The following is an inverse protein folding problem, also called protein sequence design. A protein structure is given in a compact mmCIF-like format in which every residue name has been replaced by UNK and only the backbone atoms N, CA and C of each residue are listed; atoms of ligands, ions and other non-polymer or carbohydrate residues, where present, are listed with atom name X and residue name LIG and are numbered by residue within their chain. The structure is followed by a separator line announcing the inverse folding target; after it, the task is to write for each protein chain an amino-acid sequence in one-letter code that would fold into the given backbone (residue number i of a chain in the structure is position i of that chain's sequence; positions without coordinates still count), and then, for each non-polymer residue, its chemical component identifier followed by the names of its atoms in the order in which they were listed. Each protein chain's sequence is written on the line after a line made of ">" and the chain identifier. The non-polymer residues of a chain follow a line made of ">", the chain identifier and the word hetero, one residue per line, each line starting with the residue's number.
data_IF_838301454549
#
_entry.id   IF_838301454549
#
_cell.length_a   1.000
_cell.length_b   1.000
_cell.length_c   1.000
_cell.angle_alpha   90.00
_cell.angle_beta   90.00
_cell.angle_gamma   90.00
#
_symmetry.space_group_name_H-M   'P 1'
#
loop_
_entity.id
_entity.type
_entity.pdbx_description
1 polymer ?
#
# COMPACT_ATOMS: atom_id res chain seq x y z
N UNK A 1 -19.69 -18.03 3.33
CA UNK A 1 -20.22 -17.29 4.62
C UNK A 1 -19.19 -15.84 4.63
N UNK A 2 -20.28 -15.26 5.01
CA UNK A 2 -18.96 -13.24 5.35
C UNK A 2 -17.93 -13.58 6.16
N UNK A 3 -16.84 -13.24 5.61
CA UNK A 3 -15.61 -13.69 6.41
C UNK A 3 -15.63 -12.37 7.38
N UNK A 4 -15.62 -11.94 8.60
CA UNK A 4 -15.71 -10.91 9.03
C UNK A 4 -14.31 -10.35 9.62
N UNK A 5 -14.08 -9.34 9.21
CA UNK A 5 -12.53 -8.90 9.37
C UNK A 5 -12.35 -8.06 11.00
N UNK A 6 -11.45 -7.90 11.48
CA UNK A 6 -11.33 -7.20 12.73
C UNK A 6 -9.95 -6.50 13.16
N UNK A 7 -9.46 -5.38 12.98
CA UNK A 7 -8.76 -4.61 13.09
C UNK A 7 -8.42 -5.02 14.86
N UNK A 8 -6.94 -6.07 15.38
CA UNK A 8 -6.92 -6.83 16.43
C UNK A 8 -6.34 -5.81 17.32
N UNK A 9 -5.49 -4.60 16.90
CA UNK A 9 -4.21 -3.86 17.77
C UNK A 9 -3.35 -2.84 16.59
N UNK A 10 -3.04 -1.84 17.05
CA UNK A 10 -1.92 -1.32 16.71
C UNK A 10 -0.64 -0.86 17.86
N UNK A 11 0.56 -1.38 17.63
CA UNK A 11 1.70 -1.35 17.89
C UNK A 11 2.18 0.07 17.67
N UNK A 12 3.16 0.86 18.48
CA UNK A 12 3.77 1.87 17.84
C UNK A 12 5.23 1.34 18.72
N UNK A 13 5.90 1.97 17.82
CA UNK A 13 7.72 1.84 17.83
C UNK A 13 8.00 3.09 18.12
N UNK A 14 9.27 3.43 19.03
CA UNK A 14 9.82 4.43 19.41
C UNK A 14 11.00 4.68 19.02
N UNK A 15 11.53 5.56 18.58
CA UNK A 15 13.20 5.94 17.92
C UNK A 15 13.28 6.27 19.81
N UNK A 16 15.18 6.46 19.34
CA UNK A 16 15.87 6.84 20.68
C UNK A 16 15.29 8.13 21.16
N UNK A 17 14.73 8.99 20.05
CA UNK A 17 14.06 10.65 20.50
C UNK A 17 12.52 10.32 21.48
N UNK A 18 12.49 9.31 21.31
CA UNK A 18 10.97 8.79 21.72
C UNK A 18 9.75 9.21 20.36
N UNK A 19 10.01 9.73 19.53
CA UNK A 19 9.35 10.06 18.53
C UNK A 19 8.82 8.58 17.67
N UNK A 20 7.60 8.64 17.12
CA UNK A 20 6.95 7.69 16.70
C UNK A 20 7.60 7.04 14.85
N UNK A 21 8.45 6.23 14.82
CA UNK A 21 8.71 5.86 13.50
C UNK A 21 8.37 4.70 13.13
N UNK A 22 7.81 3.97 13.87
CA UNK A 22 6.49 2.83 13.19
C UNK A 22 5.27 2.51 13.73
N UNK A 23 4.37 2.54 12.83
CA UNK A 23 3.38 1.94 12.96
C UNK A 23 2.86 0.67 12.60
N UNK A 24 2.24 -0.15 13.65
CA UNK A 24 1.98 -1.84 13.00
C UNK A 24 0.33 -1.90 13.32
N UNK A 25 -0.34 -1.95 12.19
CA UNK A 25 -1.44 -2.46 12.60
C UNK A 25 -1.90 -3.80 12.17
N UNK A 26 -2.24 -4.93 13.01
CA UNK A 26 -2.76 -6.05 13.23
C UNK A 26 -4.41 -5.97 12.91
N UNK A 27 -4.94 -7.01 11.81
CA UNK A 27 -6.08 -7.07 10.86
C UNK A 27 -6.47 -8.72 10.87
N UNK A 28 -7.38 -9.14 11.10
CA UNK A 28 -8.09 -10.62 10.08
C UNK A 28 -8.84 -10.93 10.55
N UNK A 29 -9.59 -12.03 9.82
CA UNK A 29 -11.01 -12.79 10.80
C UNK A 29 -11.27 -13.67 12.06
N UNK A 30 -9.68 -13.79 12.55
CA UNK A 30 -9.38 -14.54 13.76
C UNK A 30 -8.68 -13.72 14.68
N UNK A 31 -8.84 -13.45 15.88
CA UNK A 31 -7.95 -12.97 17.12
C UNK A 31 -6.63 -13.34 17.25
N UNK A 32 -5.33 -12.70 17.19
CA UNK A 32 -4.56 -13.10 17.79
C UNK A 32 -4.82 -13.73 18.74
N UNK A 33 -3.97 -15.19 18.79
CA UNK A 33 -3.54 -15.52 20.53
C UNK A 33 -2.75 -14.88 21.09
N UNK A 34 -3.52 -14.81 22.07
CA UNK A 34 -3.02 -13.54 23.26
C UNK A 34 -1.64 -14.17 23.87
N UNK A 35 -0.60 -14.00 23.30
CA UNK A 35 0.89 -14.31 23.50
C UNK A 35 1.38 -12.72 24.76
N UNK A 36 2.42 -13.62 25.59
CA UNK A 36 3.28 -12.58 25.89
C UNK A 36 3.68 -11.46 25.38
N UNK A 37 3.79 -11.89 23.80
CA UNK A 37 4.22 -9.96 23.08
C UNK A 37 3.20 -9.25 22.89
N UNK A 38 2.32 -9.64 23.41
CA UNK A 38 1.00 -8.80 23.19
C UNK A 38 1.07 -7.45 24.67
N UNK A 39 1.52 -7.65 25.25
CA UNK A 39 1.67 -6.39 26.44
C UNK A 39 1.89 -5.40 26.01
N UNK A 40 2.92 -5.34 24.64
CA UNK A 40 3.24 -4.20 23.93
C UNK A 40 1.92 -3.57 22.96
N UNK A 41 0.98 -4.18 22.94
CA UNK A 41 0.00 -3.96 21.65
C UNK A 41 -1.35 -3.58 22.21
N UNK A 42 -1.64 -2.25 22.12
CA UNK A 42 -2.81 -1.76 22.76
C UNK A 42 -3.83 -2.12 21.47
N UNK A 43 -4.62 -2.73 22.12
CA UNK A 43 -5.89 -3.49 21.40
C UNK A 43 -6.59 -2.69 21.35
N UNK A 44 -6.79 -2.04 20.34
CA UNK A 44 -8.17 -1.26 19.70
C UNK A 44 -8.75 -2.50 19.03
N UNK A 45 -9.53 -3.09 20.05
CA UNK A 45 -10.31 -3.81 19.20
C UNK A 45 -11.49 -2.96 18.23
N UNK A 46 -11.42 -2.79 16.68
CA UNK A 46 -12.51 -2.25 15.62
C UNK A 46 -12.74 -3.23 15.02
N UNK A 47 -14.06 -3.73 15.66
CA UNK A 47 -14.98 -4.55 14.64
C UNK A 47 -15.70 -3.80 13.74
N UNK A 48 -15.00 -3.91 12.40
CA UNK A 48 -15.63 -3.98 11.00
C UNK A 48 -16.84 -4.27 10.72
N UNK A 49 -17.95 -3.53 11.44
CA UNK A 49 -19.11 -4.10 11.04
C UNK A 49 -20.07 -3.76 9.98
N UNK A 50 -19.38 -3.04 9.22
CA UNK A 50 -19.78 -2.46 7.88
C UNK A 50 -19.65 -3.15 6.63
N UNK A 51 -18.33 -4.40 6.90
CA UNK A 51 -18.17 -4.88 5.61
C UNK A 51 -18.94 -5.94 5.50
N UNK A 52 -19.33 -5.79 3.85
CA UNK A 52 -20.29 -6.53 3.10
C UNK A 52 -19.40 -7.56 2.52
N UNK A 53 -18.01 -7.53 2.23
CA UNK A 53 -17.37 -8.30 1.40
C UNK A 53 -15.74 -8.13 1.90
N UNK A 54 -15.58 -9.56 1.75
CA UNK A 54 -14.25 -9.72 2.59
C UNK A 54 -13.01 -9.09 2.39
N UNK A 55 -12.59 -8.20 1.27
CA UNK A 55 -12.13 -7.49 0.72
C UNK A 55 -11.78 -6.39 1.20
N UNK A 56 -13.34 -5.49 2.01
CA UNK A 56 -13.29 -4.20 2.07
C UNK A 56 -12.23 -3.70 3.29
N UNK A 57 -11.84 -4.87 4.19
CA UNK A 57 -10.86 -4.89 5.13
C UNK A 57 -9.69 -4.09 5.34
N UNK A 58 -9.24 -3.74 3.29
CA UNK A 58 -7.93 -3.13 3.36
C UNK A 58 -8.32 -1.64 3.35
N UNK A 59 -9.75 -1.58 2.88
CA UNK A 59 -10.03 -0.03 3.06
C UNK A 59 -10.01 0.42 4.45
N UNK A 60 -10.56 -0.55 5.52
CA UNK A 60 -10.63 0.09 6.50
C UNK A 60 -9.19 0.16 7.33
N UNK A 61 -8.49 -0.39 6.84
CA UNK A 61 -7.24 -0.74 7.61
C UNK A 61 -6.28 0.45 7.37
N UNK A 62 -6.11 0.81 6.11
CA UNK A 62 -5.64 2.08 5.29
C UNK A 62 -6.26 3.21 5.69
N UNK A 63 -7.59 3.32 5.87
CA UNK A 63 -8.20 4.30 6.38
C UNK A 63 -7.80 4.80 7.94
N UNK A 64 -7.72 3.45 8.67
CA UNK A 64 -7.30 3.60 10.28
C UNK A 64 -5.82 3.76 9.99
N UNK A 65 -5.00 3.94 9.10
CA UNK A 65 -3.71 4.16 9.18
C UNK A 65 -3.80 5.54 8.74
N UNK A 66 -4.60 6.53 8.02
CA UNK A 66 -4.78 7.30 7.67
C UNK A 66 -5.42 8.41 8.94
N UNK A 67 -6.11 8.07 9.55
CA UNK A 67 -6.67 8.40 10.44
C UNK A 67 -5.91 8.67 12.11
N UNK A 68 -5.75 7.44 12.20
CA UNK A 68 -4.66 7.41 13.71
C UNK A 68 -3.37 7.97 14.18
N UNK A 69 -3.88 9.32 15.39
CA UNK A 69 -2.89 9.66 15.89
C UNK A 69 -2.20 8.84 16.42
N UNK A 70 -0.67 8.69 16.97
CA UNK A 70 0.05 7.98 17.75
C UNK A 70 -0.10 8.41 19.34
N UNK A 71 -0.41 9.53 19.46
CA UNK A 71 -1.16 10.31 21.12
C UNK A 71 -2.19 9.29 21.32
N UNK A 72 -3.31 9.01 20.21
CA UNK A 72 -4.51 8.06 21.02
C UNK A 72 -4.65 7.02 21.05
N UNK A 73 -3.64 6.22 20.37
CA UNK A 73 -2.88 4.49 20.13
C UNK A 73 -2.38 4.90 21.92
N UNK A 74 -1.83 5.26 22.24
CA UNK A 74 -1.20 5.74 23.36
C UNK A 74 -2.27 6.18 24.86
N UNK A 75 -3.41 6.89 24.33
CA UNK A 75 -4.30 7.04 25.29
C UNK A 75 -5.24 5.83 25.70
N UNK A 76 -5.56 4.69 24.63
CA UNK A 76 -6.59 3.93 24.17
C UNK A 76 -7.60 4.17 24.06
N UNK A 77 -7.93 5.09 23.55
CA UNK A 77 -9.12 6.48 23.39
C UNK A 77 -9.26 6.98 21.70
N UNK A 78 -9.92 5.37 21.38
CA UNK A 78 -10.35 6.17 19.70
C UNK A 78 -12.06 5.90 19.91
N UNK A 79 -12.82 6.47 19.10
CA UNK A 79 -14.30 6.53 18.89
C UNK A 79 -14.21 6.40 16.98
N UNK A 80 -14.63 4.99 16.42
CA UNK A 80 -14.68 4.46 15.30
C UNK A 80 -16.34 4.17 14.55
N UNK A 81 -16.61 5.08 13.86
CA UNK A 81 -18.65 4.65 13.37
C UNK A 81 -18.24 3.60 12.32
N UNK A 82 -19.10 2.65 12.17
CA UNK A 82 -19.31 1.84 10.47
C UNK A 82 -19.34 3.20 9.71
N UNK A 83 -18.54 3.03 8.88
CA UNK A 83 -19.45 3.89 7.56
C UNK A 83 -20.86 3.25 6.51
N UNK A 84 -21.66 3.86 6.10
CA UNK A 84 -22.60 3.32 5.10
C UNK A 84 -21.73 2.72 4.10
N UNK A 85 -22.33 2.14 3.21
CA UNK A 85 -21.65 1.28 2.15
C UNK A 85 -21.22 2.46 0.99
N UNK A 86 -21.90 3.28 0.63
CA UNK A 86 -21.56 4.74 -0.39
C UNK A 86 -20.12 4.98 0.31
N UNK A 87 -19.95 5.54 1.03
CA UNK A 87 -18.48 6.00 1.65
C UNK A 87 -17.75 4.93 1.61
N UNK A 88 -17.88 3.46 1.82
CA UNK A 88 -16.70 2.70 1.47
C UNK A 88 -16.53 2.35 0.16
N UNK A 89 -17.47 2.26 -0.90
CA UNK A 89 -17.79 2.33 -1.95
C UNK A 89 -16.69 3.56 -2.77
N UNK A 90 -16.95 4.72 -2.26
CA UNK A 90 -16.00 5.88 -2.87
C UNK A 90 -14.59 5.60 -2.21
N UNK A 91 -14.18 5.05 -0.70
CA UNK A 91 -12.81 4.76 -0.33
C UNK A 91 -12.27 3.76 -1.47
N UNK A 92 -13.02 3.09 -2.13
CA UNK A 92 -12.19 1.60 -2.86
C UNK A 92 -12.21 2.73 -4.29
N UNK A 93 -12.52 3.19 -4.74
CA UNK A 93 -12.88 3.96 -5.82
C UNK A 93 -10.97 5.02 -5.70
N UNK A 94 -11.46 5.53 -4.72
CA UNK A 94 -10.31 6.64 -4.58
C UNK A 94 -8.54 6.06 -3.98
N UNK A 95 -8.89 4.81 -3.34
CA UNK A 95 -7.63 4.05 -3.01
C UNK A 95 -7.34 3.04 -4.30
N UNK A 96 -7.98 2.67 -4.91
CA UNK A 96 -7.68 2.13 -6.17
C UNK A 96 -7.04 2.76 -7.17
N UNK A 97 -7.80 3.76 -7.09
CA UNK A 97 -7.18 5.15 -8.04
C UNK A 97 -5.69 5.53 -7.51
N UNK A 98 -5.18 5.65 -6.33
CA UNK A 98 -4.16 6.49 -5.65
C UNK A 98 -3.31 5.08 -6.33
N UNK A 99 -3.74 3.62 -5.70
CA UNK A 99 -2.75 2.71 -5.89
C UNK A 99 -1.91 2.62 -7.66
N UNK A 100 -2.98 2.51 -9.19
CA UNK A 100 -2.77 2.65 -10.22
C UNK A 100 -1.80 3.52 -10.38
N UNK A 101 -2.28 4.72 -10.12
CA UNK A 101 -1.72 6.06 -10.50
C UNK A 101 0.08 5.76 -9.97
N UNK A 102 -0.11 5.35 -8.96
CA UNK A 102 1.46 5.25 -8.21
C UNK A 102 2.54 4.49 -9.33
N UNK A 103 1.72 3.14 -9.49
CA UNK A 103 2.16 2.02 -10.08
C UNK A 103 2.75 2.44 -11.60
N UNK A 104 1.66 3.38 -12.14
CA UNK A 104 1.82 3.63 -13.49
C UNK A 104 2.93 4.57 -13.67
N UNK A 105 3.20 5.76 -12.58
CA UNK A 105 4.63 6.46 -12.59
C UNK A 105 5.49 5.72 -12.22
N UNK A 106 5.38 4.57 -11.46
CA UNK A 106 6.77 3.65 -11.22
C UNK A 106 7.33 2.86 -12.26
N UNK A 107 6.16 2.29 -13.04
CA UNK A 107 6.53 1.88 -14.60
C UNK A 107 6.74 2.83 -15.92
N UNK A 108 6.57 4.01 -15.55
CA UNK A 108 6.62 5.41 -16.75
C UNK A 108 8.64 6.00 -16.16
N UNK A 109 8.61 5.77 -14.97
CA UNK A 109 9.87 6.61 -14.71
C UNK A 109 11.29 5.06 -15.13
N UNK A 110 10.75 3.51 -14.77
CA UNK A 110 11.71 2.93 -15.36
C UNK A 110 11.77 2.49 -16.50
N UNK A 111 10.59 2.87 -17.91
CA UNK A 111 10.75 2.94 -18.91
C UNK A 111 11.31 4.29 -19.16
N UNK A 112 11.73 5.29 -18.62
CA UNK A 112 12.31 6.55 -19.04
C UNK A 112 14.06 6.48 -18.95
N UNK A 113 13.89 6.01 -17.77
CA UNK A 113 15.50 5.37 -17.43
C UNK A 113 16.23 4.41 -17.95
N UNK A 114 15.29 3.64 -18.74
CA UNK A 114 16.00 2.32 -19.43
C UNK A 114 16.44 3.07 -21.01
N UNK A 115 15.31 3.49 -21.55
CA UNK A 115 15.01 4.38 -22.92
C UNK A 115 16.36 5.18 -22.36
N UNK A 116 16.62 6.20 -21.38
CA UNK A 116 17.93 7.19 -21.31
C UNK A 116 19.22 6.07 -21.01
N UNK A 117 19.49 4.98 -20.79
CA UNK A 117 20.27 4.36 -20.38
C UNK A 117 20.73 3.62 -22.24
N UNK A 118 19.31 3.24 -22.73
CA UNK A 118 20.20 2.58 -24.00
C UNK A 118 20.44 3.86 -24.88
N UNK A 119 20.01 5.23 -24.98
CA UNK A 119 20.69 6.11 -25.52
C UNK A 119 22.19 6.73 -25.01
N UNK A 120 22.78 6.50 -24.10
CA UNK A 120 23.91 6.53 -23.19
C UNK A 120 24.90 5.78 -23.34
N UNK A 121 24.64 4.19 -23.60
CA UNK A 121 24.92 2.94 -24.15
C UNK A 121 25.53 3.29 -25.88
N UNK A 122 26.71 4.26 -26.32
CA UNK A 122 26.65 4.63 -27.70
C UNK A 122 25.41 3.51 -28.29
N UNK A 123 25.20 4.24 -29.73
CA UNK A 123 24.70 3.85 -30.80
C UNK A 123 25.67 3.50 -31.19
N UNK A 124 25.16 1.65 -31.84
CA UNK A 124 26.14 1.17 -32.65
C UNK A 124 26.40 2.06 -33.85
N UNK A 125 28.21 2.68 -34.25
CA UNK A 125 27.85 3.79 -35.65
C UNK A 125 27.16 3.35 -36.62
N UNK A 126 26.64 2.32 -36.54
CA UNK A 126 24.99 2.52 -37.52
C UNK A 126 24.01 3.51 -37.53
N UNK A 127 23.66 3.40 -36.28
CA UNK A 127 22.57 4.29 -35.84
C UNK A 127 22.63 6.29 -35.89
N UNK A 128 24.22 6.14 -36.31
CA UNK A 128 24.55 7.67 -36.26
C UNK A 128 24.33 8.05 -37.67
N UNK A 129 24.17 6.91 -38.93
CA UNK A 129 24.31 7.52 -39.95
C UNK A 129 22.67 8.26 -40.54
N UNK A 130 22.85 9.72 -41.24
CA UNK A 130 21.52 9.84 -42.05
C UNK A 130 20.60 8.95 -43.07
N UNK A 131 21.65 7.84 -43.49
CA UNK A 131 20.75 7.17 -43.86
C UNK A 131 20.87 5.63 -43.35
N UNK A 132 19.81 5.37 -41.94
CA UNK A 132 20.10 4.34 -41.20
C UNK A 132 19.09 2.79 -42.06
N UNK A 133 19.33 2.66 -42.96
CA UNK A 133 18.52 1.07 -43.74
C UNK A 133 18.74 0.26 -42.34
N UNK A 134 17.50 -0.03 -41.70
CA UNK A 134 17.15 -1.39 -41.34
C UNK A 134 16.82 -2.59 -41.59
N UNK A 135 17.65 -3.60 -42.37
CA UNK A 135 16.51 -4.64 -42.81
C UNK A 135 16.35 -5.76 -41.87
N UNK A 136 15.44 -6.40 -42.79
CA UNK A 136 14.56 -7.39 -41.68
C UNK A 136 15.42 -8.74 -41.25
N UNK A 137 16.58 -8.94 -41.80
CA UNK A 137 17.36 -9.75 -41.02
C UNK A 137 17.87 -9.50 -40.34
N UNK A 138 17.92 -8.16 -39.53
CA UNK A 138 18.74 -7.52 -38.42
C UNK A 138 17.82 -7.65 -37.27
N UNK A 139 16.65 -8.04 -37.11
CA UNK A 139 15.72 -8.20 -36.42
C UNK A 139 15.55 -9.45 -36.01
N UNK A 140 16.12 -10.49 -36.40
CA UNK A 140 16.29 -11.71 -35.97
C UNK A 140 17.97 -12.00 -34.87
N UNK A 141 17.62 -11.71 -33.75
CA UNK A 141 18.25 -12.57 -33.04
C UNK A 141 18.05 -11.87 -31.52
N UNK A 142 16.71 -12.01 -30.86
CA UNK A 142 16.57 -12.90 -29.71
C UNK A 142 15.30 -13.80 -29.22
#
# INVERSE_FOLDING_TARGET
>A
MKQKCYIWGTRLKEDADGNTNELTTYFGGEPLQKGENEKKIKSSYVKISGQKQGYDCAIYVMKWMELIEPENIKKGKYEWDNWPQEEVDHYRVEYASRILFSEMNKERDRAIRESSAIRLSKPSSVLLSPFCQINSADIETT
#
